data_IF_004675565892
#
_entry.id   IF_004675565892
#
_cell.length_a   1.000
_cell.length_b   1.000
_cell.length_c   1.000
_cell.angle_alpha   90.00
_cell.angle_beta   90.00
_cell.angle_gamma   90.00
#
_symmetry.space_group_name_H-M   'P 1'
#
loop_
_entity.id
_entity.type
_entity.pdbx_description
1 polymer ?
#
# COMPACT_ATOMS: atom_id res chain seq x y z
N UNK A 1 12.96 16.20 -2.11
CA UNK A 1 12.84 14.69 -1.71
C UNK A 1 11.45 14.00 -2.66
N UNK A 2 11.11 13.38 -3.48
CA UNK A 2 10.12 12.86 -4.00
C UNK A 2 9.49 12.17 -2.83
N UNK A 3 8.14 11.44 -3.54
CA UNK A 3 7.40 10.28 -2.58
C UNK A 3 7.26 9.52 -3.17
N UNK A 4 7.63 8.49 -3.07
CA UNK A 4 6.56 7.14 -4.15
C UNK A 4 5.51 6.65 -3.20
N UNK A 5 5.13 6.32 -4.21
CA UNK A 5 3.50 5.91 -4.08
C UNK A 5 3.42 4.43 -4.50
N UNK A 6 2.79 3.36 -3.60
CA UNK A 6 2.28 2.18 -4.22
C UNK A 6 0.71 2.13 -4.05
N UNK A 7 0.06 1.76 -5.31
CA UNK A 7 -1.55 1.83 -4.71
C UNK A 7 -2.37 0.54 -5.47
N UNK A 8 -2.63 -0.16 -4.46
CA UNK A 8 -3.32 -1.17 -4.53
C UNK A 8 -4.95 -0.81 -4.57
N UNK A 9 -5.55 -1.43 -6.00
CA UNK A 9 -6.42 -1.06 -6.61
C UNK A 9 -7.96 -2.07 -6.23
N UNK A 10 -8.76 -2.02 -6.61
CA UNK A 10 -10.05 -2.65 -6.47
C UNK A 10 -9.94 -3.92 -5.25
N UNK A 11 -9.12 -3.54 -4.12
CA UNK A 11 -9.43 -4.30 -2.72
C UNK A 11 -10.94 -4.62 -2.73
N UNK A 12 -10.90 -5.52 -2.33
CA UNK A 12 -12.59 -6.23 -1.66
C UNK A 12 -12.59 -5.72 -0.49
N UNK A 13 -13.76 -4.80 0.08
CA UNK A 13 -13.76 -4.88 1.31
C UNK A 13 -13.95 -5.91 2.73
N UNK A 14 -14.87 -6.49 1.92
CA UNK A 14 -14.39 -7.84 3.14
C UNK A 14 -13.53 -8.48 3.38
N UNK A 15 -12.15 -8.23 2.50
CA UNK A 15 -10.35 -8.56 3.11
C UNK A 15 -10.37 -7.49 3.51
N UNK A 16 -10.40 -6.69 4.39
CA UNK A 16 -9.67 -5.24 4.47
C UNK A 16 -9.15 -5.41 5.51
N UNK A 17 -9.51 -6.02 6.70
CA UNK A 17 -9.29 -6.15 8.22
C UNK A 17 -8.60 -7.47 7.83
N UNK A 18 -8.46 -8.28 7.50
CA UNK A 18 -7.57 -9.42 6.98
C UNK A 18 -6.38 -8.93 6.64
N UNK A 19 -6.33 -8.24 5.76
CA UNK A 19 -4.86 -7.84 4.77
C UNK A 19 -4.49 -6.10 5.36
N UNK A 20 -5.21 -5.52 6.59
CA UNK A 20 -4.79 -4.78 7.10
C UNK A 20 -3.66 -5.27 8.87
N UNK A 21 -4.25 -5.93 9.20
CA UNK A 21 -4.54 -6.40 10.59
C UNK A 21 -3.24 -7.86 11.01
N UNK A 22 -3.97 -8.70 9.84
CA UNK A 22 -3.11 -9.87 10.03
C UNK A 22 -1.81 -10.15 9.03
N UNK A 23 -2.19 -9.85 8.10
CA UNK A 23 -1.05 -9.49 7.02
C UNK A 23 0.24 -8.49 6.91
N UNK A 24 -0.47 -7.15 7.18
CA UNK A 24 0.43 -6.40 7.17
C UNK A 24 0.89 -5.77 8.48
N UNK A 25 0.13 -6.84 9.98
CA UNK A 25 0.24 -6.31 11.02
C UNK A 25 -0.19 -5.03 11.46
N UNK A 26 -0.16 -3.88 10.65
CA UNK A 26 -0.57 -2.82 11.63
C UNK A 26 -0.99 -2.90 12.88
N UNK A 27 -0.01 -2.59 13.55
CA UNK A 27 -0.28 -2.55 15.51
C UNK A 27 -1.02 -1.16 15.40
N UNK A 28 -2.21 -0.79 15.89
CA UNK A 28 -2.75 0.46 16.61
C UNK A 28 -1.20 1.38 17.23
N UNK A 29 -0.61 0.57 17.75
CA UNK A 29 0.62 1.85 18.37
C UNK A 29 1.62 2.41 17.22
N UNK A 30 1.47 1.66 16.07
CA UNK A 30 3.05 2.36 15.13
C UNK A 30 2.17 3.84 14.54
N UNK A 31 0.54 4.02 14.69
CA UNK A 31 -0.03 4.99 14.16
C UNK A 31 0.45 6.20 14.87
N UNK A 32 1.11 7.29 13.87
CA UNK A 32 1.69 8.56 14.22
C UNK A 32 0.31 9.50 14.33
N UNK A 33 -0.74 9.51 13.60
CA UNK A 33 -1.85 10.09 13.59
C UNK A 33 -2.35 9.27 12.84
N UNK A 34 -3.84 9.81 12.48
CA UNK A 34 -4.81 9.52 11.76
C UNK A 34 -6.12 9.94 11.38
N UNK A 35 -6.76 10.02 10.84
CA UNK A 35 -7.91 10.91 10.52
C UNK A 35 -8.61 10.03 9.74
N UNK A 36 -9.84 9.22 10.76
CA UNK A 36 -11.10 8.40 9.57
C UNK A 36 -12.07 9.25 10.37
N UNK A 37 -14.01 9.11 9.76
CA UNK A 37 -14.64 9.51 9.90
C UNK A 37 -15.79 8.16 10.10
N UNK A 38 -16.45 8.34 10.99
CA UNK A 38 -17.14 7.43 11.78
C UNK A 38 -18.33 7.63 11.93
N UNK A 39 -19.26 6.90 10.41
CA UNK A 39 -20.78 7.83 9.98
C UNK A 39 -21.67 7.10 11.38
N UNK A 40 -21.44 6.17 12.10
CA UNK A 40 -22.27 5.59 12.92
C UNK A 40 -22.30 6.76 14.04
N UNK A 41 -21.60 7.13 14.71
CA UNK A 41 -21.50 8.06 15.70
C UNK A 41 -21.33 9.88 15.38
N UNK A 42 -20.78 9.62 13.78
CA UNK A 42 -20.67 11.39 13.56
C UNK A 42 -19.67 12.36 13.91
N UNK A 43 -18.53 11.44 14.44
CA UNK A 43 -17.53 12.06 15.19
C UNK A 43 -15.86 11.45 14.41
N UNK A 44 -14.89 12.26 14.35
CA UNK A 44 -13.59 11.48 13.84
C UNK A 44 -12.84 10.37 15.31
N UNK A 45 -12.19 9.06 14.66
CA UNK A 45 -11.96 8.16 15.39
C UNK A 45 -10.57 8.00 14.90
N UNK A 46 -9.63 8.21 16.09
CA UNK A 46 -8.05 7.47 15.84
C UNK A 46 -8.36 6.09 15.46
N UNK A 47 -7.00 5.71 14.55
CA UNK A 47 -7.02 4.27 14.07
C UNK A 47 -6.92 3.41 15.34
N UNK A 48 -6.41 3.87 16.30
CA UNK A 48 -6.24 3.31 17.31
C UNK A 48 -7.85 2.58 18.54
N UNK A 49 -8.81 3.32 17.88
CA UNK A 49 -10.00 2.81 18.32
C UNK A 49 -10.61 2.05 17.50
N UNK A 50 -10.08 1.84 15.99
CA UNK A 50 -10.58 1.28 14.88
C UNK A 50 -11.04 -0.07 15.36
N UNK A 51 -11.85 -1.12 15.67
CA UNK A 51 -12.06 -2.28 16.03
C UNK A 51 -12.14 -2.96 14.55
N UNK A 52 -12.43 -2.19 13.69
CA UNK A 52 -12.46 -2.71 11.98
C UNK A 52 -12.60 -1.61 11.15
N UNK A 53 -11.66 -1.58 10.06
CA UNK A 53 -11.69 -0.57 9.51
C UNK A 53 -12.97 -1.38 7.81
N UNK A 54 -13.32 -2.39 7.83
CA UNK A 54 -14.22 -3.03 6.81
C UNK A 54 -15.90 -2.40 7.52
N UNK A 55 -15.75 -1.81 8.65
CA UNK A 55 -17.17 -1.49 9.08
C UNK A 55 -17.19 0.17 9.02
N UNK A 56 -15.72 0.28 9.86
CA UNK A 56 -16.00 1.94 9.19
C UNK A 56 -15.80 2.27 8.15
N UNK A 57 -15.57 1.76 7.05
CA UNK A 57 -15.66 1.95 5.97
C UNK A 57 -16.95 1.70 5.07
N UNK A 58 -17.92 1.22 5.44
CA UNK A 58 -18.96 0.61 5.30
C UNK A 58 -20.30 1.64 5.59
N UNK A 59 -21.16 2.43 4.89
CA UNK A 59 -21.18 2.01 3.27
C UNK A 59 -20.18 2.61 2.04
N UNK A 60 -19.80 3.90 2.41
CA UNK A 60 -18.50 4.01 2.06
C UNK A 60 -17.81 4.68 2.84
N UNK A 61 -16.13 5.19 2.38
CA UNK A 61 -15.26 5.82 3.71
C UNK A 61 -14.55 5.84 3.20
N UNK A 62 -13.92 7.02 3.72
CA UNK A 62 -12.61 7.69 3.30
C UNK A 62 -11.59 7.90 4.46
N UNK A 63 -10.10 7.40 4.90
CA UNK A 63 -9.50 7.79 5.78
C UNK A 63 -7.83 7.67 5.57
N UNK A 64 -7.24 7.86 6.62
CA UNK A 64 -5.80 7.92 6.20
C UNK A 64 -4.91 7.54 7.80
N UNK A 65 -3.99 7.15 7.78
CA UNK A 65 -3.01 6.83 9.19
C UNK A 65 -1.78 6.96 8.55
N UNK A 66 -1.12 7.97 9.20
CA UNK A 66 0.67 7.74 9.10
C UNK A 66 1.08 6.82 10.23
N UNK A 67 1.67 6.14 9.53
CA UNK A 67 2.45 4.67 10.40
C UNK A 67 3.99 5.75 10.22
N UNK A 68 4.47 4.95 11.69
CA UNK A 68 6.46 4.99 11.78
C UNK A 68 6.70 4.70 11.11
N UNK A 69 6.70 3.10 10.70
CA UNK A 69 6.64 2.09 9.66
C UNK A 69 6.02 1.33 9.35
N UNK A 70 6.11 0.02 8.13
CA UNK A 70 5.26 -0.69 8.14
C UNK A 70 6.09 -1.74 7.14
N UNK A 71 6.14 -3.24 7.56
CA UNK A 71 6.54 -4.51 6.98
C UNK A 71 6.11 -4.45 5.41
N UNK A 72 6.36 -4.34 4.61
CA UNK A 72 5.84 -4.85 3.43
C UNK A 72 7.18 -5.64 2.83
N UNK A 73 7.65 -6.85 2.59
CA UNK A 73 8.89 -7.80 2.48
C UNK A 73 10.09 -6.88 2.77
N UNK A 74 10.21 -5.65 3.20
CA UNK A 74 11.47 -4.65 3.95
C UNK A 74 10.43 -4.05 5.24
N UNK A 75 11.04 -3.06 5.90
CA UNK A 75 11.04 -2.44 6.41
C UNK A 75 10.81 -0.95 5.74
N UNK A 76 9.70 -0.07 5.73
CA UNK A 76 9.44 1.05 4.98
C UNK A 76 8.99 2.37 5.70
N UNK A 77 9.87 3.46 6.49
CA UNK A 77 9.15 4.19 6.97
C UNK A 77 8.51 5.29 6.71
N UNK A 78 7.69 5.99 7.06
CA UNK A 78 6.72 7.52 7.00
C UNK A 78 5.86 6.92 6.33
N UNK A 79 5.22 6.14 6.02
CA UNK A 79 4.18 5.72 5.62
C UNK A 79 3.25 6.49 5.68
N UNK A 80 2.48 7.03 4.81
CA UNK A 80 1.02 7.85 4.52
C UNK A 80 -0.06 6.39 4.03
N UNK A 81 -0.42 6.14 4.79
CA UNK A 81 -1.82 5.00 3.87
C UNK A 81 -2.64 5.46 4.24
N UNK A 82 -3.63 5.94 2.63
CA UNK A 82 -4.91 6.36 2.69
C UNK A 82 -5.67 5.15 2.05
N UNK A 83 -7.36 5.52 2.39
CA UNK A 83 -8.32 4.28 1.76
C UNK A 83 -9.22 5.03 1.38
N UNK A 84 -9.52 4.74 0.18
CA UNK A 84 -10.89 4.98 -0.29
C UNK A 84 -11.48 3.97 -1.06
N UNK A 85 -12.69 3.48 0.18
CA UNK A 85 -14.25 2.62 -0.68
C UNK A 85 -15.11 3.27 -0.91
N UNK A 86 -15.38 2.22 -2.01
CA UNK A 86 -17.32 2.57 -2.07
C UNK A 86 -17.85 1.00 -1.52
N UNK A 87 -19.45 1.23 -1.95
CA UNK A 87 -20.15 -0.19 -1.04
C UNK A 87 -19.10 -1.61 -1.27
N UNK A 88 -18.49 -1.86 -1.90
CA UNK A 88 -18.05 -3.63 -2.84
C UNK A 88 -16.18 -3.12 -2.48
N UNK A 89 -15.85 -2.54 -3.13
CA UNK A 89 -14.50 -2.34 -3.62
C UNK A 89 -13.86 -0.89 -3.18
N UNK A 90 -12.52 -0.86 -2.74
CA UNK A 90 -11.33 0.29 -2.75
C UNK A 90 -10.33 0.14 -2.77
N UNK A 91 -9.28 1.61 -2.25
CA UNK A 91 -8.05 1.53 -3.13
C UNK A 91 -7.72 2.12 -1.68
N UNK A 92 -6.01 1.18 -1.54
CA UNK A 92 -5.16 1.57 -0.59
C UNK A 92 -3.82 2.13 -1.43
N UNK A 93 -3.59 3.27 -0.81
CA UNK A 93 -2.28 4.44 -1.66
C UNK A 93 -1.24 4.08 -0.16
N UNK A 94 -0.13 3.92 -0.11
CA UNK A 94 1.09 3.66 0.30
C UNK A 94 2.14 5.30 0.20
N UNK A 95 2.13 5.96 0.07
CA UNK A 95 3.06 6.54 0.19
C UNK A 95 4.23 7.36 1.47
N UNK A 96 5.28 7.16 0.79
CA UNK A 96 6.84 7.19 1.49
C UNK A 96 7.73 7.91 1.02
N UNK A 97 8.68 8.31 1.60
CA UNK A 97 10.11 9.02 1.44
C UNK A 97 10.83 7.63 0.14
N UNK A 98 10.95 8.84 -0.84
CA UNK A 98 11.84 7.87 -2.15
C UNK A 98 12.90 6.72 -1.53
N UNK A 99 13.84 7.38 -0.66
CA UNK A 99 15.18 6.90 -0.07
C UNK A 99 14.91 5.67 0.59
N UNK A 100 13.48 5.63 1.22
CA UNK A 100 13.28 4.23 1.96
C UNK A 100 13.10 3.00 0.63
N UNK A 101 13.20 3.19 -0.43
CA UNK A 101 12.98 2.28 -1.77
C UNK A 101 14.74 2.48 -1.93
N UNK A 102 15.10 3.36 -2.50
CA UNK A 102 16.30 4.05 -3.31
C UNK A 102 17.41 4.54 -2.68
N UNK A 103 17.83 3.81 -1.15
CA UNK A 103 18.65 4.09 -0.63
C UNK A 103 19.80 2.71 -0.26
N UNK A 104 21.05 2.66 0.08
CA UNK A 104 22.04 2.05 0.08
C UNK A 104 22.47 1.44 -0.70
N UNK A 105 22.98 0.71 -0.91
CA UNK A 105 24.35 -0.37 -1.99
C UNK A 105 23.43 -1.30 -3.16
N UNK A 106 23.75 -1.14 -4.28
CA UNK A 106 23.18 -1.84 -5.21
C UNK A 106 22.89 -3.19 -4.61
N UNK A 107 23.57 -4.18 -4.21
CA UNK A 107 23.00 -5.54 -3.75
C UNK A 107 22.16 -5.44 -2.54
N UNK A 108 21.92 -4.34 -1.77
CA UNK A 108 20.98 -4.47 -0.72
C UNK A 108 20.00 -3.54 -1.32
N UNK A 109 20.19 -2.59 -2.03
CA UNK A 109 18.88 -1.81 -2.73
C UNK A 109 17.78 -3.17 -3.15
N UNK A 110 18.71 -3.57 -4.28
CA UNK A 110 17.80 -4.78 -4.98
C UNK A 110 16.92 -6.30 -4.48
N UNK A 111 17.87 -6.20 -3.22
CA UNK A 111 17.02 -7.19 -2.09
C UNK A 111 15.95 -6.71 -1.77
N UNK A 112 16.16 -5.26 -1.34
CA UNK A 112 14.80 -4.47 -0.50
C UNK A 112 13.60 -4.72 -2.13
N UNK A 113 13.86 -4.26 -2.89
CA UNK A 113 13.28 -3.98 -3.91
C UNK A 113 12.34 -5.34 -4.18
N UNK A 114 13.09 -6.20 -4.63
CA UNK A 114 12.48 -7.96 -4.49
C UNK A 114 11.49 -8.15 -3.76
N UNK A 115 12.41 -8.16 -2.40
CA UNK A 115 10.73 -8.58 -1.23
C UNK A 115 9.47 -8.11 -1.37
N UNK A 116 9.87 -6.35 -1.58
CA UNK A 116 8.79 -5.50 -1.47
C UNK A 116 7.59 -6.44 -2.63
N UNK A 117 8.07 -6.28 -3.98
CA UNK A 117 7.45 -7.00 -4.84
C UNK A 117 7.56 -8.52 -4.99
N UNK A 118 7.43 -9.32 -4.16
CA UNK A 118 7.14 -10.51 -3.76
C UNK A 118 5.98 -10.65 -2.93
N UNK A 119 6.28 -9.51 -1.99
CA UNK A 119 5.29 -9.32 -1.34
C UNK A 119 4.21 -8.21 -1.92
N UNK A 120 3.85 -7.54 -2.39
CA UNK A 120 3.12 -7.59 -3.57
C UNK A 120 2.26 -8.14 -4.34
N UNK A 121 2.98 -9.02 -5.42
CA UNK A 121 2.55 -10.19 -6.01
C UNK A 121 1.57 -10.97 -4.75
N UNK A 122 2.24 -11.61 -3.50
CA UNK A 122 1.76 -12.64 -2.98
C UNK A 122 -0.14 -11.77 -2.42
N UNK A 123 0.19 -10.81 -1.77
CA UNK A 123 -0.94 -9.73 -1.23
C UNK A 123 -2.09 -9.64 -2.96
N UNK A 124 -1.50 -9.35 -3.43
CA UNK A 124 -2.57 -9.29 -4.80
C UNK A 124 -2.75 -10.54 -5.29
N UNK A 125 -2.33 -12.09 -5.38
CA UNK A 125 -3.07 -13.39 -5.42
C UNK A 125 -4.25 -13.77 -3.69
N UNK A 126 -3.34 -13.44 -3.12
CA UNK A 126 -4.10 -13.86 -1.85
C UNK A 126 -5.70 -13.49 -1.58
N UNK A 127 -5.88 -11.65 -2.38
CA UNK A 127 -6.63 -10.62 -1.82
C UNK A 127 -7.85 -10.52 -3.00
N UNK A 128 -7.19 -10.79 -4.08
CA UNK A 128 -7.57 -10.72 -5.31
C UNK A 128 -7.38 -9.14 -6.20
N UNK A 129 -6.63 -8.67 -5.89
CA UNK A 129 -6.01 -6.99 -5.74
C UNK A 129 -6.12 -7.10 -7.53
N UNK A 130 -6.66 -6.34 -8.18
CA UNK A 130 -6.66 -6.29 -9.73
C UNK A 130 -5.42 -5.68 -10.12
N UNK A 131 -5.29 -4.62 -9.72
CA UNK A 131 -4.04 -4.17 -9.88
C UNK A 131 -3.35 -3.35 -8.76
N UNK A 132 -1.91 -3.77 -8.76
CA UNK A 132 -0.81 -2.52 -8.16
C UNK A 132 0.06 -1.86 -9.35
N UNK A 133 -0.24 -0.30 -8.75
CA UNK A 133 0.78 0.67 -9.28
C UNK A 133 1.71 1.31 -8.25
N UNK A 134 3.05 1.19 -8.90
CA UNK A 134 4.15 2.08 -8.36
C UNK A 134 5.03 2.94 -8.94
N UNK A 135 4.89 4.15 -8.11
CA UNK A 135 5.26 5.37 -8.71
C UNK A 135 5.59 6.21 -8.25
N UNK A 136 6.77 7.73 -8.72
CA UNK A 136 6.57 8.92 -8.00
C UNK A 136 5.40 9.65 -7.91
N UNK A 137 4.75 10.14 -6.67
CA UNK A 137 3.54 10.82 -6.38
C UNK A 137 3.12 11.85 -7.61
N UNK A 138 1.74 11.43 -7.73
CA UNK A 138 0.92 10.76 -8.03
C UNK A 138 1.52 9.61 -9.17
N UNK A 139 1.11 8.26 -8.35
CA UNK A 139 1.23 7.01 -9.31
C UNK A 139 0.13 6.67 -9.86
N UNK A 140 -0.76 7.02 -9.98
CA UNK A 140 -1.97 7.14 -10.87
C UNK A 140 -2.07 7.71 -11.87
N UNK A 141 -0.78 8.86 -12.00
CA UNK A 141 -0.49 9.25 -13.24
C UNK A 141 0.22 8.30 -14.14
N UNK A 142 -0.23 8.41 -15.59
CA UNK A 142 0.88 7.32 -16.59
C UNK A 142 2.60 8.24 -16.74
N UNK A 143 2.11 8.95 -16.75
CA UNK A 143 3.85 9.33 -16.98
C UNK A 143 4.53 9.11 -15.66
N UNK A 144 4.34 9.56 -14.42
CA UNK A 144 5.17 9.00 -12.97
C UNK A 144 4.63 7.85 -12.86
N UNK A 145 3.79 7.08 -13.09
CA UNK A 145 4.09 5.72 -13.07
C UNK A 145 5.01 4.83 -13.71
N UNK A 146 5.99 4.29 -12.60
CA UNK A 146 7.34 3.79 -12.87
C UNK A 146 7.39 1.97 -13.17
N UNK A 147 5.71 1.46 -12.79
CA UNK A 147 5.83 0.10 -12.79
C UNK A 147 4.34 -0.50 -12.50
N UNK A 148 3.82 -1.71 -12.71
CA UNK A 148 2.37 -1.88 -12.70
C UNK A 148 2.26 -3.20 -12.62
N UNK A 149 1.26 -4.12 -11.92
CA UNK A 149 1.33 -5.40 -12.10
C UNK A 149 0.19 -5.80 -11.98
N UNK A 150 -0.46 -6.14 -13.20
CA UNK A 150 -1.61 -6.66 -13.70
C UNK A 150 -2.00 -8.06 -13.83
N UNK A 151 -3.33 -8.68 -13.98
CA UNK A 151 -3.62 -10.34 -14.10
C UNK A 151 -2.48 -11.03 -15.18
N UNK A 152 -2.10 -9.84 -16.05
CA UNK A 152 -1.19 -10.11 -17.44
C UNK A 152 0.39 -10.38 -16.86
N UNK A 153 0.87 -10.27 -15.81
CA UNK A 153 2.34 -11.03 -15.39
C UNK A 153 2.44 -12.11 -15.37
N UNK A 154 1.76 -12.55 -16.38
CA UNK A 154 2.48 -14.02 -16.41
C UNK A 154 3.32 -14.70 -17.08
N UNK A 155 4.38 -13.46 -17.88
CA UNK A 155 5.20 -13.58 -18.49
C UNK A 155 6.83 -13.11 -17.63
N UNK A 156 6.74 -11.79 -16.83
CA UNK A 156 7.97 -11.58 -16.10
C UNK A 156 8.32 -12.49 -15.53
N UNK A 157 9.61 -12.87 -15.31
CA UNK A 157 9.96 -13.13 -14.15
C UNK A 157 10.36 -11.80 -13.36
N UNK A 158 10.30 -12.23 -11.61
CA UNK A 158 10.24 -11.32 -10.99
C UNK A 158 11.30 -10.65 -10.95
N UNK A 159 12.50 -10.85 -11.35
CA UNK A 159 14.00 -10.28 -11.55
C UNK A 159 13.77 -9.32 -12.88
N UNK A 160 13.25 -9.75 -13.71
CA UNK A 160 12.79 -8.19 -14.59
C UNK A 160 11.58 -7.58 -14.32
N UNK A 161 10.84 -7.68 -12.86
CA UNK A 161 9.79 -6.63 -12.24
C UNK A 161 10.87 -5.86 -11.35
N UNK A 162 12.39 -6.35 -11.10
CA UNK A 162 12.85 -5.21 -10.06
C UNK A 162 13.83 -4.63 -11.02
N UNK A 163 14.27 -5.26 -12.10
CA UNK A 163 14.92 -4.87 -12.90
C UNK A 163 14.59 -3.02 -13.47
N UNK A 164 13.13 -3.38 -14.32
CA UNK A 164 12.27 -2.17 -14.35
C UNK A 164 12.02 -1.20 -13.40
N UNK A 165 11.94 -1.78 -12.09
CA UNK A 165 12.06 -0.45 -11.10
C UNK A 165 13.39 0.24 -10.81
N UNK A 166 14.25 -0.49 -11.20
CA UNK A 166 15.51 -0.13 -10.65
C UNK A 166 16.45 0.83 -11.74
N UNK A 167 15.79 0.53 -12.84
CA UNK A 167 16.62 0.67 -14.48
C UNK A 167 15.71 1.10 -15.17
N UNK A 168 14.80 2.03 -14.81
CA UNK A 168 14.16 2.61 -15.60
C UNK A 168 15.10 3.82 -16.94
N UNK A 169 14.92 3.75 -17.52
CA UNK A 169 15.38 3.97 -18.85
C UNK A 169 15.69 5.64 -18.59
#
# INVERSE_FOLDING_TARGET
MERLEIILIDIKKSKLDTLIFDDLKINPSQAVRSHFYNHTINEDVAFKQIDSLQNLMTPSGTGNVLLQELKLGAIIKDVMMVFSFNPVYGDIILNFPEEELFSGDKKTLRNKVKKIIESLIEMKNKYGISKVRIGIEPAADDDTCLFELEETVQNNTLEELVDKLLYQP
#
